data_IF_266185908042
#
_entry.id   IF_266185908042
#
_cell.length_a   1.000
_cell.length_b   1.000
_cell.length_c   1.000
_cell.angle_alpha   90.00
_cell.angle_beta   90.00
_cell.angle_gamma   90.00
#
_symmetry.space_group_name_H-M   'P 1'
#
loop_
_entity.id
_entity.type
_entity.pdbx_description
1 polymer ?
#
# COMPACT_ATOMS: atom_id res chain seq x y z
N UNK A 1 -23.30 11.18 -18.55
CA UNK A 1 -22.12 12.18 -18.68
C UNK A 1 -21.19 11.01 -17.47
N UNK A 2 -20.02 10.51 -18.18
CA UNK A 2 -19.31 9.82 -17.59
C UNK A 2 -18.36 10.31 -16.23
N UNK A 3 -18.94 10.58 -14.92
CA UNK A 3 -17.77 10.83 -14.06
C UNK A 3 -16.66 10.48 -14.18
N UNK A 4 -15.59 11.41 -14.02
CA UNK A 4 -14.17 10.80 -14.20
C UNK A 4 -13.40 11.58 -13.02
N UNK A 5 -13.22 10.30 -11.95
CA UNK A 5 -12.62 10.87 -10.54
C UNK A 5 -11.19 11.78 -10.72
N UNK A 6 -11.33 12.69 -10.07
CA UNK A 6 -9.94 13.58 -10.06
C UNK A 6 -9.00 12.20 -9.52
N UNK A 7 -7.62 12.95 -10.17
CA UNK A 7 -6.29 12.09 -10.66
C UNK A 7 -5.02 12.79 -9.45
N UNK A 8 -4.69 11.90 -7.99
CA UNK A 8 -3.36 12.85 -7.59
C UNK A 8 -2.20 12.23 -8.51
N UNK A 9 -1.64 13.03 -8.66
CA UNK A 9 -0.08 12.81 -9.76
C UNK A 9 0.73 11.94 -8.49
N UNK A 10 1.14 10.57 -8.98
CA UNK A 10 2.52 9.82 -7.84
C UNK A 10 3.47 10.67 -7.41
N UNK A 11 4.06 10.99 -6.28
CA UNK A 11 5.33 11.41 -6.10
C UNK A 11 6.68 10.51 -6.66
N UNK A 12 7.01 10.11 -7.45
CA UNK A 12 8.38 9.31 -7.58
C UNK A 12 9.97 10.05 -7.02
N UNK A 13 10.05 9.45 -5.87
CA UNK A 13 11.32 9.84 -4.87
C UNK A 13 12.14 9.02 -5.41
N UNK A 14 12.54 8.19 -6.26
CA UNK A 14 13.37 6.87 -6.86
C UNK A 14 14.94 7.54 -6.66
N UNK A 15 15.13 8.76 -6.60
CA UNK A 15 16.61 9.86 -7.11
C UNK A 15 16.80 10.15 -5.61
N UNK A 16 16.59 10.21 -4.86
CA UNK A 16 16.28 10.89 -3.20
C UNK A 16 17.37 9.51 -2.43
N UNK A 17 18.38 9.82 -2.71
CA UNK A 17 19.28 9.29 -1.57
C UNK A 17 19.62 9.78 0.20
N UNK A 18 18.83 10.34 0.66
CA UNK A 18 19.35 11.35 1.76
C UNK A 18 17.89 11.21 2.40
N UNK A 19 17.87 10.70 3.59
CA UNK A 19 17.19 9.86 5.03
C UNK A 19 16.19 10.72 5.30
N UNK A 20 16.94 12.48 5.22
CA UNK A 20 15.89 13.29 6.26
C UNK A 20 15.17 13.87 5.04
N UNK A 21 15.59 14.14 3.53
CA UNK A 21 15.14 14.52 2.82
C UNK A 21 13.73 13.52 2.21
N UNK A 22 13.85 12.41 1.93
CA UNK A 22 13.37 11.53 1.56
C UNK A 22 12.17 11.61 2.91
N UNK A 23 12.56 11.56 4.32
CA UNK A 23 11.44 12.02 4.84
C UNK A 23 10.61 13.13 5.23
N UNK A 24 10.99 14.52 4.58
CA UNK A 24 10.35 15.30 4.45
C UNK A 24 9.34 15.59 3.49
N UNK A 25 9.61 14.63 2.24
CA UNK A 25 9.11 14.51 0.46
C UNK A 25 7.85 13.73 0.97
N UNK A 26 8.13 12.83 1.75
CA UNK A 26 6.70 11.36 1.71
C UNK A 26 6.06 13.00 3.24
N UNK A 27 6.39 13.46 3.54
CA UNK A 27 5.56 14.26 4.93
C UNK A 27 4.98 15.24 4.41
N UNK A 28 5.32 15.79 3.01
CA UNK A 28 4.24 17.11 2.28
C UNK A 28 3.56 16.09 1.49
N UNK A 29 4.40 14.61 0.53
CA UNK A 29 3.34 14.20 -0.25
C UNK A 29 1.79 13.96 0.43
N UNK A 30 1.96 13.59 2.16
CA UNK A 30 0.84 13.14 2.88
C UNK A 30 -0.14 13.86 2.90
N UNK A 31 0.78 15.20 3.55
CA UNK A 31 0.07 16.34 3.12
C UNK A 31 -0.89 16.30 1.70
N UNK A 32 -0.41 16.68 1.12
CA UNK A 32 -1.08 16.80 -0.11
C UNK A 32 -1.96 16.23 -0.79
N UNK A 33 -1.73 14.94 -0.54
CA UNK A 33 -2.83 14.01 -0.73
C UNK A 33 -3.91 14.27 -0.06
N UNK A 34 -4.02 14.38 1.20
CA UNK A 34 -5.06 15.32 2.41
C UNK A 34 -5.60 16.17 1.35
N UNK A 35 -4.97 16.95 1.47
CA UNK A 35 -5.61 18.03 0.70
C UNK A 35 -6.29 18.38 0.03
N UNK A 36 -5.89 17.09 -1.54
CA UNK A 36 -6.39 16.70 -2.59
C UNK A 36 -7.62 16.09 -2.45
N UNK A 37 -7.54 15.14 -1.45
CA UNK A 37 -9.00 13.91 -1.11
C UNK A 37 -10.26 15.21 -0.58
N UNK A 38 -9.66 16.34 0.26
CA UNK A 38 -10.65 17.51 0.71
C UNK A 38 -11.21 18.11 -0.22
N UNK A 39 -10.14 18.73 -1.36
CA UNK A 39 -10.58 19.67 -2.09
C UNK A 39 -10.68 19.41 -3.11
N UNK A 40 -10.94 18.18 -3.88
CA UNK A 40 -10.72 17.58 -5.06
C UNK A 40 -11.41 16.79 -5.35
N UNK A 41 -11.08 15.55 -4.11
CA UNK A 41 -12.11 14.14 -4.52
C UNK A 41 -13.79 14.25 -3.98
N UNK A 42 -13.46 15.11 -2.69
CA UNK A 42 -14.44 14.49 -2.04
C UNK A 42 -15.79 15.43 -2.86
N UNK A 43 -15.45 16.92 -2.90
CA UNK A 43 -16.10 17.55 -4.08
C UNK A 43 -17.33 16.78 -5.47
N UNK A 44 -15.77 16.72 -5.89
CA UNK A 44 -16.01 15.48 -7.63
C UNK A 44 -17.32 14.38 -7.15
N UNK A 45 -16.68 13.56 -5.69
CA UNK A 45 -17.69 12.57 -5.34
C UNK A 45 -18.82 13.25 -5.23
N UNK A 46 -19.26 14.28 -4.51
CA UNK A 46 -20.34 14.78 -3.92
C UNK A 46 -21.05 15.46 -5.17
N UNK A 47 -20.59 15.94 -5.96
CA UNK A 47 -20.66 16.37 -7.30
C UNK A 47 -21.73 15.14 -8.71
N UNK A 48 -20.77 14.32 -8.36
CA UNK A 48 -21.50 12.82 -9.10
C UNK A 48 -22.69 12.17 -8.41
N UNK A 49 -22.23 12.36 -7.11
CA UNK A 49 -24.00 11.68 -6.73
C UNK A 49 -24.98 12.52 -6.88
N UNK A 50 -24.77 13.76 -6.71
CA UNK A 50 -25.97 15.11 -6.93
C UNK A 50 -26.29 14.55 -8.29
N UNK A 51 -25.48 13.85 -9.28
CA UNK A 51 -25.96 13.52 -10.71
C UNK A 51 -26.93 12.63 -10.99
N UNK A 52 -26.67 11.37 -10.02
CA UNK A 52 -27.30 10.10 -10.08
C UNK A 52 -28.35 10.05 -9.12
N UNK A 53 -28.75 10.73 -7.86
CA UNK A 53 -30.14 10.70 -7.10
C UNK A 53 -30.35 11.18 -7.95
N UNK A 54 -32.30 10.73 -7.69
CA UNK A 54 -32.86 11.62 -8.13
C UNK A 54 -33.88 12.16 -6.56
N UNK A 55 -33.61 13.12 -6.54
CA UNK A 55 -34.31 13.45 -4.94
C UNK A 55 -36.02 13.46 -4.97
N UNK A 56 -36.64 13.21 -5.97
CA UNK A 56 -37.66 13.01 -6.04
C UNK A 56 -38.38 11.09 -5.57
N UNK A 57 -37.19 10.58 -5.39
CA UNK A 57 -37.71 9.47 -5.15
C UNK A 57 -37.14 8.93 -4.00
N UNK A 58 -37.80 8.34 -2.81
CA UNK A 58 -37.56 7.93 -1.63
C UNK A 58 -36.38 6.85 -1.95
N UNK A 59 -35.60 6.80 -1.10
CA UNK A 59 -34.03 6.04 -0.67
C UNK A 59 -34.31 5.16 0.56
N UNK A 60 -33.86 4.14 -0.12
CA UNK A 60 -33.54 3.49 0.91
C UNK A 60 -32.87 3.61 2.33
N UNK A 61 -33.26 3.77 3.48
CA UNK A 61 -32.28 4.39 4.47
C UNK A 61 -31.30 3.61 4.47
N UNK A 62 -30.88 2.58 4.78
CA UNK A 62 -29.10 2.00 4.51
C UNK A 62 -28.88 2.74 3.63
N UNK A 63 -29.35 2.74 2.15
CA UNK A 63 -29.02 3.45 1.31
C UNK A 63 -28.31 4.91 1.19
N UNK A 64 -29.36 5.57 1.66
CA UNK A 64 -29.36 7.43 1.96
C UNK A 64 -27.77 7.19 2.89
N UNK A 65 -27.92 6.43 3.78
CA UNK A 65 -26.51 6.47 4.79
C UNK A 65 -24.76 6.16 4.46
N UNK A 66 -25.17 5.42 3.24
CA UNK A 66 -24.14 4.75 2.77
C UNK A 66 -23.62 5.95 1.55
N UNK A 67 -24.59 6.86 1.03
CA UNK A 67 -24.67 8.14 0.14
C UNK A 67 -24.23 9.31 0.68
N UNK A 68 -24.88 9.86 1.89
CA UNK A 68 -24.27 10.35 2.93
C UNK A 68 -22.93 10.41 3.02
N UNK A 69 -22.32 9.44 3.76
CA UNK A 69 -20.79 8.90 3.74
C UNK A 69 -19.75 9.18 2.91
N UNK A 70 -20.48 8.48 1.49
CA UNK A 70 -19.63 8.72 0.37
C UNK A 70 -19.32 10.48 -0.23
N UNK A 71 -20.69 11.13 0.23
CA UNK A 71 -20.53 12.57 -0.48
C UNK A 71 -19.58 13.33 0.63
N UNK A 72 -19.78 12.64 1.88
CA UNK A 72 -19.07 13.66 3.11
C UNK A 72 -17.08 13.05 3.39
N UNK A 73 -17.04 11.97 3.15
CA UNK A 73 -15.85 11.30 2.92
C UNK A 73 -14.87 10.64 1.45
N UNK A 74 -13.46 11.07 1.44
CA UNK A 74 -12.78 10.58 0.65
C UNK A 74 -12.98 9.17 0.03
N UNK A 75 -13.27 8.49 -0.51
CA UNK A 75 -13.08 7.03 -0.71
C UNK A 75 -12.40 6.58 -2.00
N UNK A 76 -12.27 5.44 -2.30
CA UNK A 76 -11.87 4.94 -3.49
C UNK A 76 -12.49 4.53 -4.43
N UNK A 77 -12.73 4.60 -5.79
CA UNK A 77 -13.81 4.43 -6.57
C UNK A 77 -14.14 3.20 -6.35
N UNK A 78 -15.52 2.77 -5.88
CA UNK A 78 -16.57 1.83 -5.93
C UNK A 78 -17.73 2.37 -7.09
N UNK A 79 -17.64 1.13 -8.02
CA UNK A 79 -19.07 1.13 -8.69
C UNK A 79 -19.40 -0.13 -9.12
N UNK A 80 -20.78 -0.22 -7.68
CA UNK A 80 -20.94 -1.43 -8.24
C UNK A 80 -21.07 -2.20 -6.60
N UNK A 81 -21.70 -2.12 -5.52
CA UNK A 81 -21.70 -3.06 -4.63
C UNK A 81 -20.98 -2.41 -3.14
N UNK A 82 -21.86 -2.09 -2.18
CA UNK A 82 -21.50 -1.69 -1.24
C UNK A 82 -20.69 -2.47 -0.61
N UNK A 83 -18.89 -2.50 -0.64
CA UNK A 83 -18.90 -1.47 0.24
C UNK A 83 -17.96 -0.22 -0.17
N UNK A 84 -17.56 0.74 0.66
CA UNK A 84 -16.59 2.08 0.81
C UNK A 84 -15.55 1.78 0.86
N UNK A 85 -14.88 2.20 0.20
CA UNK A 85 -13.02 1.55 0.94
C UNK A 85 -12.91 2.88 1.20
N UNK A 86 -13.26 3.86 2.64
CA UNK A 86 -12.99 5.31 2.99
C UNK A 86 -11.60 5.13 3.42
N UNK A 87 -11.09 6.03 2.63
CA UNK A 87 -9.38 6.83 2.60
C UNK A 87 -9.48 7.10 4.53
N UNK A 88 -8.42 6.22 5.42
CA UNK A 88 -8.02 6.76 6.67
C UNK A 88 -7.24 8.15 7.16
N UNK A 89 -7.50 8.45 7.77
CA UNK A 89 -6.91 9.75 8.17
C UNK A 89 -5.59 9.31 9.14
N UNK A 90 -4.97 8.32 8.67
CA UNK A 90 -3.74 7.48 9.81
C UNK A 90 -2.31 7.88 9.05
N UNK A 91 -1.72 7.39 9.23
CA UNK A 91 -0.15 7.65 9.07
C UNK A 91 -0.06 6.72 7.98
N UNK A 92 0.77 6.99 6.76
CA UNK A 92 1.70 6.50 5.56
C UNK A 92 1.87 4.42 5.85
N UNK A 93 1.14 4.02 5.43
CA UNK A 93 1.51 2.55 5.21
C UNK A 93 2.43 2.72 4.31
N UNK A 94 2.96 1.05 3.99
CA UNK A 94 4.38 0.81 2.59
C UNK A 94 3.83 -0.78 2.34
N UNK A 95 4.41 -1.00 1.01
CA UNK A 95 4.59 -2.08 0.70
C UNK A 95 5.73 -2.02 0.27
N UNK A 96 6.62 -2.92 0.71
CA UNK A 96 8.26 -2.94 -0.01
C UNK A 96 8.15 -3.92 -0.95
N UNK A 97 9.04 -3.78 -2.21
CA UNK A 97 8.39 -4.44 -3.81
C UNK A 97 10.09 -4.62 -4.49
N UNK A 98 10.10 -5.27 -5.46
CA UNK A 98 11.12 -4.67 -6.36
C UNK A 98 10.83 -3.36 -7.61
N UNK A 99 11.94 -2.83 -7.96
CA UNK A 99 11.67 -1.84 -8.38
C UNK A 99 10.58 -1.77 -9.93
N UNK A 100 11.02 -3.15 -10.39
CA UNK A 100 9.93 -3.66 -11.69
C UNK A 100 8.98 -3.32 -10.95
N UNK A 101 7.99 -4.02 -9.91
CA UNK A 101 6.94 -4.35 -9.31
C UNK A 101 6.66 -2.89 -9.48
N UNK A 102 7.39 -2.35 -8.67
CA UNK A 102 7.03 -0.34 -8.16
C UNK A 102 6.75 0.20 -9.50
N UNK A 103 7.47 0.26 -10.60
CA UNK A 103 7.54 0.83 -11.87
C UNK A 103 5.30 0.33 -12.26
N UNK A 104 5.62 -0.82 -12.09
CA UNK A 104 4.04 -1.39 -13.04
C UNK A 104 2.94 -0.93 -11.72
N UNK A 105 3.34 -1.25 -10.71
CA UNK A 105 1.95 -0.52 -9.57
C UNK A 105 2.15 1.44 -9.86
N UNK A 106 3.08 1.66 -10.16
CA UNK A 106 3.15 2.88 -10.54
C UNK A 106 2.09 3.44 -11.45
N UNK A 107 2.58 3.32 -12.75
CA UNK A 107 1.55 2.73 -13.85
C UNK A 107 0.20 2.43 -13.59
N UNK A 108 -0.17 1.60 -12.94
CA UNK A 108 -1.81 1.18 -12.84
C UNK A 108 -2.19 2.34 -11.80
N UNK A 109 -1.28 2.72 -10.84
CA UNK A 109 -1.49 3.86 -9.88
C UNK A 109 -2.39 3.44 -8.48
N UNK A 110 -3.18 2.65 -8.61
CA UNK A 110 -3.70 1.82 -7.78
C UNK A 110 -2.79 0.23 -7.68
N UNK A 111 -2.90 0.33 -5.94
CA UNK A 111 -1.78 -1.56 -5.72
C UNK A 111 -2.80 -2.30 -5.49
N UNK A 112 -3.27 -3.24 -5.75
CA UNK A 112 -4.30 -4.31 -5.88
C UNK A 112 -4.37 -5.46 -4.64
N UNK A 113 -2.65 -5.55 -4.40
CA UNK A 113 -2.05 -6.56 -3.97
C UNK A 113 -2.41 -7.77 -4.37
N UNK A 114 -2.46 -8.60 -5.70
CA UNK A 114 -2.75 -9.43 -6.95
C UNK A 114 -1.19 -9.76 -6.55
N UNK A 115 -0.64 -11.06 -5.68
CA UNK A 115 0.83 -11.62 -5.94
C UNK A 115 0.73 -13.04 -5.66
N UNK A 116 1.40 -13.69 -6.18
CA UNK A 116 1.19 -15.59 -6.19
C UNK A 116 1.99 -15.39 -4.45
N UNK A 117 3.10 -14.34 -4.11
CA UNK A 117 3.80 -14.59 -2.74
C UNK A 117 3.22 -13.86 -2.07
N UNK A 118 2.27 -13.58 -1.55
CA UNK A 118 1.04 -12.70 -0.66
C UNK A 118 1.98 -11.37 -0.69
N UNK A 119 1.60 -10.39 0.57
CA UNK A 119 1.71 -9.15 0.46
C UNK A 119 1.95 -8.75 1.96
N UNK A 120 3.17 -8.08 2.53
CA UNK A 120 2.78 -7.75 3.29
C UNK A 120 3.14 -5.86 3.41
N UNK A 121 2.07 -5.64 4.02
CA UNK A 121 2.63 -3.76 4.24
C UNK A 121 2.86 -3.80 5.99
N UNK A 122 3.42 -2.56 5.88
CA UNK A 122 4.46 -1.86 6.69
C UNK A 122 3.56 -0.98 7.56
N UNK A 123 4.14 -0.21 9.13
CA UNK A 123 4.59 1.10 8.50
C UNK A 123 6.04 1.76 8.84
N UNK A 124 6.89 0.63 9.08
CA UNK A 124 8.14 0.93 8.78
C UNK A 124 8.47 1.99 7.60
N UNK A 125 8.89 3.15 7.68
CA UNK A 125 9.07 3.72 7.04
C UNK A 125 10.25 3.62 5.95
N UNK A 126 10.62 3.92 4.31
CA UNK A 126 11.62 3.57 3.82
C UNK A 126 12.78 4.35 3.75
N UNK A 127 13.17 5.06 5.25
CA UNK A 127 14.11 5.89 5.14
C UNK A 127 14.19 5.71 6.97
N UNK A 128 13.85 4.50 7.41
CA UNK A 128 13.97 4.01 8.65
C UNK A 128 15.88 3.96 9.07
N UNK A 129 16.28 4.30 10.27
CA UNK A 129 17.25 3.94 10.28
C UNK A 129 17.82 3.20 11.62
N UNK A 130 18.72 2.47 11.44
CA UNK A 130 19.24 0.92 11.67
C UNK A 130 18.48 -0.44 11.83
N UNK A 131 17.47 0.16 10.50
CA UNK A 131 16.99 -1.14 10.14
C UNK A 131 17.62 -1.95 9.04
N UNK A 132 18.00 -2.98 8.82
CA UNK A 132 18.11 -3.70 7.57
C UNK A 132 17.64 -4.55 7.24
N UNK A 133 17.62 -4.68 5.72
CA UNK A 133 17.22 -5.34 4.70
C UNK A 133 16.70 -6.76 5.10
N UNK A 134 18.11 -7.28 5.55
CA UNK A 134 17.92 -8.66 6.10
C UNK A 134 17.06 -8.78 7.32
N UNK A 135 16.74 -7.80 8.09
CA UNK A 135 16.10 -7.30 9.53
C UNK A 135 14.53 -7.55 8.79
N UNK A 136 14.11 -6.56 8.07
CA UNK A 136 13.03 -6.19 7.54
C UNK A 136 12.36 -7.60 6.70
N UNK A 137 13.34 -7.97 5.77
CA UNK A 137 12.96 -9.50 5.12
C UNK A 137 11.93 -10.60 6.42
N UNK A 138 13.46 -10.71 7.25
CA UNK A 138 12.66 -11.53 8.42
C UNK A 138 11.20 -11.10 8.85
N UNK A 139 11.59 -10.24 9.55
CA UNK A 139 9.90 -9.48 9.89
C UNK A 139 8.81 -9.57 8.82
N UNK A 140 8.89 -9.40 7.50
CA UNK A 140 8.13 -10.25 6.29
C UNK A 140 7.82 -11.19 6.21
N UNK A 141 8.70 -12.26 6.27
CA UNK A 141 7.93 -13.85 6.67
C UNK A 141 7.82 -14.17 7.60
N UNK A 142 8.17 -13.35 8.75
CA UNK A 142 7.22 -13.90 9.89
C UNK A 142 6.30 -13.97 9.94
N UNK A 143 5.33 -12.35 9.04
CA UNK A 143 3.83 -12.58 9.05
C UNK A 143 3.40 -13.29 8.11
N UNK A 144 4.29 -13.28 6.75
CA UNK A 144 3.90 -14.14 5.71
C UNK A 144 4.71 -14.30 4.85
N UNK A 145 4.96 -16.22 5.09
CA UNK A 145 5.97 -17.12 4.64
C UNK A 145 6.30 -16.52 3.44
N UNK A 146 7.28 -16.50 2.78
CA UNK A 146 7.89 -16.49 1.41
C UNK A 146 7.92 -15.38 1.14
N UNK A 147 7.43 -14.24 1.11
CA UNK A 147 7.19 -12.99 0.58
C UNK A 147 8.11 -11.88 0.43
N UNK A 148 9.14 -12.19 0.66
CA UNK A 148 10.51 -11.23 0.38
C UNK A 148 11.66 -11.92 0.48
N UNK A 149 11.55 -13.07 -0.39
CA UNK A 149 12.78 -13.89 -0.31
C UNK A 149 13.87 -13.68 -1.35
N UNK A 150 13.70 -12.71 -2.89
CA UNK A 150 14.12 -12.11 -3.55
C UNK A 150 14.84 -11.48 -2.87
N UNK A 151 16.20 -11.20 -4.10
CA UNK A 151 17.23 -9.94 -3.49
C UNK A 151 17.10 -8.66 -3.50
N UNK A 152 15.95 -8.53 -4.37
CA UNK A 152 15.65 -7.42 -4.75
C UNK A 152 13.86 -6.83 -3.93
N UNK A 153 13.32 -7.52 -3.47
CA UNK A 153 11.96 -7.34 -2.61
C UNK A 153 11.78 -6.13 -1.74
N UNK A 154 12.98 -5.54 -1.56
CA UNK A 154 13.19 -4.82 -0.59
C UNK A 154 13.85 -3.27 -1.08
N UNK A 155 13.79 -2.89 -1.92
CA UNK A 155 14.66 -2.07 -2.70
C UNK A 155 13.97 -1.04 -3.15
N UNK A 156 13.00 -0.94 -3.19
CA UNK A 156 11.74 -0.61 -3.92
C UNK A 156 10.62 -0.15 -3.02
N UNK A 157 10.16 0.85 -2.86
CA UNK A 157 8.59 1.12 -1.73
C UNK A 157 7.59 1.73 -2.52
N UNK A 158 6.14 1.21 -2.44
CA UNK A 158 4.73 1.82 -2.41
C UNK A 158 3.97 2.40 -1.36
N UNK A 159 4.16 3.62 -1.19
CA UNK A 159 3.38 4.30 0.25
C UNK A 159 1.62 4.80 -0.31
N UNK A 160 1.20 4.10 0.44
CA UNK A 160 -0.46 4.93 0.11
C UNK A 160 -0.99 5.14 1.86
N UNK A 161 -1.86 5.88 1.91
CA UNK A 161 -3.33 5.78 2.78
C UNK A 161 -3.69 4.72 3.09
N UNK A 162 -4.42 4.07 4.29
CA UNK A 162 -4.86 2.81 4.72
C UNK A 162 -6.37 3.24 4.22
N UNK A 163 -6.79 1.94 4.18
CA UNK A 163 -8.40 2.34 3.83
C UNK A 163 -8.95 1.21 4.67
N UNK A 164 -10.51 1.63 5.37
CA UNK A 164 -11.43 1.42 5.54
C UNK A 164 -11.72 -0.22 5.10
N UNK A 165 -10.54 -1.39 5.41
CA UNK A 165 -11.47 -2.80 4.85
C UNK A 165 -12.67 -3.46 5.83
N UNK A 166 -13.53 -3.56 5.31
CA UNK A 166 -14.86 -4.28 5.78
C UNK A 166 -15.03 -5.49 6.81
N UNK A 167 -13.77 -6.27 6.14
CA UNK A 167 -13.52 -7.46 7.15
C UNK A 167 -12.56 -8.25 6.30
N UNK A 168 -11.11 -7.28 7.10
CA UNK A 168 -9.96 -8.21 6.61
C UNK A 168 -9.58 -9.39 7.17
N UNK A 169 -9.42 -10.58 6.95
CA UNK A 169 -8.65 -11.49 7.48
C UNK A 169 -7.45 -11.40 7.00
N UNK A 170 -6.62 -10.53 8.54
CA UNK A 170 -5.00 -10.40 8.16
C UNK A 170 -4.42 -10.78 9.00
N UNK A 171 -2.87 -11.85 8.98
CA UNK A 171 -2.12 -11.84 9.75
C UNK A 171 -1.63 -10.29 10.41
N UNK A 172 -1.06 -10.29 11.78
CA UNK A 172 -0.40 -9.37 12.21
C UNK A 172 0.26 -9.28 13.21
N UNK A 173 1.43 -8.89 12.74
CA UNK A 173 2.42 -8.49 14.15
C UNK A 173 2.88 -7.44 13.99
N UNK A 174 3.38 -7.01 15.46
CA UNK A 174 3.30 -5.72 15.94
C UNK A 174 5.35 -6.10 16.47
N UNK A 175 5.96 -4.89 16.01
CA UNK A 175 8.02 -4.91 16.53
C UNK A 175 8.05 -3.92 17.01
N UNK A 176 7.87 -3.48 17.99
CA UNK A 176 7.87 -2.00 18.81
C UNK A 176 6.69 -1.31 18.23
N UNK A 177 7.03 0.17 18.05
CA UNK A 177 5.70 0.96 17.19
C UNK A 177 5.17 0.48 15.99
N UNK A 178 5.98 -0.28 15.16
CA UNK A 178 5.75 -0.65 14.01
C UNK A 178 4.86 -2.10 13.80
N UNK A 179 3.82 -1.82 12.85
CA UNK A 179 2.73 -2.91 12.71
C UNK A 179 3.20 -3.45 11.29
N UNK A 180 3.30 -4.62 10.92
CA UNK A 180 3.25 -5.69 9.82
C UNK A 180 1.76 -6.42 9.84
N UNK A 181 0.98 -6.34 8.19
CA UNK A 181 0.09 -6.55 8.17
C UNK A 181 -0.12 -7.45 6.84
N UNK A 182 -0.26 -8.87 6.80
CA UNK A 182 -0.62 -9.39 5.67
C UNK A 182 -1.93 -9.75 5.14
N UNK A 183 -2.76 -9.05 4.58
CA UNK A 183 -4.12 -9.26 4.12
C UNK A 183 -4.22 -11.10 3.57
N UNK A 184 -5.53 -11.60 3.99
CA UNK A 184 -5.49 -12.52 3.05
C UNK A 184 -5.61 -13.02 1.93
N UNK A 185 -5.51 -13.53 1.08
CA UNK A 185 -5.41 -13.75 -0.56
C UNK A 185 -7.01 -13.97 -0.70
N UNK A 186 -7.77 -14.12 -0.22
CA UNK A 186 -9.39 -14.36 -0.35
C UNK A 186 -9.74 -12.95 -0.08
N UNK A 187 -9.17 -11.73 0.50
CA UNK A 187 -9.75 -10.34 0.66
C UNK A 187 -9.68 -9.62 0.23
N UNK A 188 -10.15 -8.88 -0.79
CA UNK A 188 -9.59 -8.00 -2.03
C UNK A 188 -9.34 -6.89 -0.88
N UNK A 189 -7.87 -6.27 -1.77
CA UNK A 189 -7.21 -5.17 -0.64
C UNK A 189 -7.20 -3.77 -2.37
N UNK A 190 -7.43 -3.11 -2.05
CA UNK A 190 -7.02 -2.09 -2.91
C UNK A 190 -6.64 -0.48 -2.96
N UNK A 191 -5.59 -0.08 -2.60
CA UNK A 191 -5.39 1.27 -2.39
C UNK A 191 -4.66 2.75 -3.51
N UNK A 192 -5.34 3.20 -3.43
CA UNK A 192 -4.66 4.58 -4.09
C UNK A 192 -3.44 4.65 -3.55
N UNK A 193 -2.33 4.54 -4.73
CA UNK A 193 -0.60 4.98 -4.50
C UNK A 193 -1.01 6.15 -4.60
N UNK A 194 0.45 6.78 -3.35
CA UNK A 194 0.19 8.02 -3.80
C UNK A 194 1.98 8.53 -3.78
N UNK A 195 2.88 7.66 -3.70
CA UNK A 195 4.29 7.79 -3.46
C UNK A 195 4.86 6.71 -3.92
N UNK A 196 5.62 6.63 -4.54
CA UNK A 196 7.01 5.40 -4.88
C UNK A 196 8.62 5.81 -4.93
N UNK A 197 8.97 5.03 -4.43
CA UNK A 197 10.91 5.45 -4.79
C UNK A 197 11.33 3.95 -4.16
N UNK A 198 12.20 4.73 -3.73
CA UNK A 198 13.85 3.69 -3.50
C UNK A 198 13.96 3.95 -1.59
N UNK A 199 13.72 2.41 -1.45
CA UNK A 199 14.22 2.20 0.00
C UNK A 199 15.38 2.27 0.39
N UNK A 200 15.58 2.94 1.55
CA UNK A 200 17.22 3.45 2.15
C UNK A 200 17.67 2.37 2.96
N UNK A 201 16.82 1.36 3.01
CA UNK A 201 17.65 0.22 4.26
C UNK A 201 19.02 -0.02 4.02
N UNK A 202 19.54 -0.30 5.14
CA UNK A 202 21.05 -0.59 4.90
C UNK A 202 21.05 -2.02 4.27
N UNK A 203 22.11 -2.24 3.19
CA UNK A 203 22.73 -3.41 2.86
C UNK A 203 23.18 -3.98 3.58
N UNK A 204 23.44 -5.21 4.31
CA UNK A 204 24.38 -5.90 5.25
C UNK A 204 25.61 -6.34 3.89
N UNK A 205 25.16 -6.35 2.90
CA UNK A 205 25.99 -7.22 1.94
C UNK A 205 26.51 -8.56 2.14
N UNK A 206 25.43 -9.45 2.06
CA UNK A 206 25.46 -10.77 2.20
C UNK A 206 26.29 -11.23 1.18
N UNK A 207 27.75 -11.11 1.85
CA UNK A 207 28.54 -12.05 0.80
C UNK A 207 27.62 -13.95 0.57
N UNK A 208 27.30 -14.08 -0.57
CA UNK A 208 26.78 -15.71 -1.06
C UNK A 208 27.18 -16.37 -0.05
N UNK A 209 26.14 -17.17 0.57
CA UNK A 209 26.72 -18.66 1.59
C UNK A 209 27.05 -18.92 0.35
N UNK A 210 28.08 -19.69 -0.01
CA UNK A 210 28.92 -20.37 -0.94
C UNK A 210 27.71 -21.49 -0.66
N UNK A 211 26.78 -22.01 -1.90
CA UNK A 211 26.45 -23.00 -2.30
C UNK A 211 26.82 -24.40 -1.84
N UNK A 212 26.38 -25.17 -0.04
CA UNK A 212 26.78 -25.94 0.11
C UNK A 212 25.98 -27.29 -1.04
N UNK A 213 27.17 -27.36 -1.58
CA UNK A 213 27.43 -27.83 -3.08
C UNK A 213 27.64 -29.90 -2.25
N UNK A 214 26.12 -30.41 -1.45
CA UNK A 214 25.91 -31.53 -1.16
C UNK A 214 26.25 -32.44 -2.46
N UNK A 215 27.22 -32.68 -3.08
CA UNK A 215 27.46 -33.76 -3.53
C UNK A 215 27.44 -35.25 -2.14
N UNK A 216 26.13 -35.67 -2.68
CA UNK A 216 26.22 -37.34 -1.51
C UNK A 216 27.23 -38.29 -2.86
N UNK A 217 28.21 -38.78 -2.19
CA UNK A 217 29.04 -39.56 -2.64
C UNK A 217 28.38 -40.95 -1.81
N UNK A 218 28.22 -42.00 -2.68
CA UNK A 218 27.10 -43.31 -1.92
C UNK A 218 28.72 -43.52 -0.86
N UNK A 219 28.70 -44.37 -0.11
CA UNK A 219 29.72 -45.23 0.57
C UNK A 219 30.12 -46.59 -0.04
N UNK A 220 31.38 -46.03 -0.38
CA UNK A 220 31.94 -47.62 -1.09
C UNK A 220 32.79 -48.60 0.35
N UNK A 221 32.44 -49.95 0.59
CA UNK A 221 33.02 -51.00 1.10
C UNK A 221 31.91 -51.76 1.42
#
# INVERSE_FOLDING_TARGET
MYHIRPIFNIIDSSNIQDRRELKLVLRHTEIAYRSFAQEDLIPAQRSWMNSIINTDVPIDPPIDEVVKRFCEVACLPGPAGIPLYIILNDSLMYVYCSFQAMRKYAHKRFYDGVSDEGVVISTVPPYAEGITKETMRSWHNNVCQNTSNETHDLDAYIAFLPTSLQNPSFSHMKIGCDSFLAPSRVDPFCVEIIAVGKALFHDNGLKKNPRCGGQWLPPSC
#
